data_IF_177695102199
#
_entry.id   IF_177695102199
#
_cell.length_a   1.000
_cell.length_b   1.000
_cell.length_c   1.000
_cell.angle_alpha   90.00
_cell.angle_beta   90.00
_cell.angle_gamma   90.00
#
_symmetry.space_group_name_H-M   'P 1'
#
loop_
_entity.id
_entity.type
_entity.pdbx_description
1 polymer ?
#
# COMPACT_ATOMS: atom_id res chain seq x y z
N UNK A 1 -9.83 -93.72 45.76
CA UNK A 1 -10.24 -93.15 44.38
C UNK A 1 -11.40 -92.48 44.50
N UNK A 2 -11.79 -91.95 46.28
CA UNK A 2 -12.87 -90.99 46.46
C UNK A 2 -12.64 -89.72 46.67
N UNK A 3 -11.41 -89.49 46.74
CA UNK A 3 -11.09 -87.73 46.87
C UNK A 3 -10.15 -86.86 45.45
N UNK A 4 -10.00 -88.01 44.75
CA UNK A 4 -9.70 -87.45 42.72
C UNK A 4 -11.31 -86.78 43.01
N UNK A 5 -12.45 -87.25 42.92
CA UNK A 5 -13.73 -86.76 42.25
C UNK A 5 -14.13 -85.89 42.78
N UNK A 6 -13.35 -85.81 44.23
CA UNK A 6 -14.11 -84.33 45.05
C UNK A 6 -13.46 -82.85 44.61
N UNK A 7 -12.07 -83.20 43.89
CA UNK A 7 -11.23 -82.34 43.46
C UNK A 7 -11.51 -81.65 41.89
N UNK A 8 -12.36 -82.56 41.26
CA UNK A 8 -12.63 -82.27 39.82
C UNK A 8 -13.80 -81.22 40.15
N UNK A 9 -14.75 -81.82 40.69
CA UNK A 9 -15.80 -80.72 41.00
C UNK A 9 -15.74 -79.38 41.83
N UNK A 10 -15.17 -79.47 41.94
CA UNK A 10 -14.51 -78.04 42.56
C UNK A 10 -13.60 -77.25 41.80
N UNK A 11 -13.33 -77.44 40.88
CA UNK A 11 -12.25 -76.63 39.80
C UNK A 11 -13.58 -76.42 39.04
N UNK A 12 -14.25 -76.66 38.81
CA UNK A 12 -15.20 -76.77 37.40
C UNK A 12 -16.49 -75.80 38.10
N UNK A 13 -16.82 -75.87 39.70
CA UNK A 13 -17.77 -74.90 40.09
C UNK A 13 -17.05 -73.09 39.89
N UNK A 14 -15.94 -73.28 40.07
CA UNK A 14 -15.21 -71.90 40.03
C UNK A 14 -14.78 -71.45 38.82
N UNK A 15 -14.63 -71.94 37.33
CA UNK A 15 -14.78 -71.71 36.42
C UNK A 15 -16.06 -70.63 35.92
N UNK A 16 -16.90 -71.59 36.69
CA UNK A 16 -18.66 -71.05 36.26
C UNK A 16 -18.72 -69.42 36.55
N UNK A 17 -18.53 -69.21 37.59
CA UNK A 17 -18.59 -67.83 38.27
C UNK A 17 -17.20 -66.67 37.79
N UNK A 18 -16.49 -66.74 37.28
CA UNK A 18 -15.42 -66.43 36.31
C UNK A 18 -15.81 -65.56 35.85
N UNK A 19 -17.20 -65.94 34.68
CA UNK A 19 -17.52 -65.53 33.70
C UNK A 19 -18.34 -64.45 33.47
N UNK A 20 -18.95 -64.06 34.31
CA UNK A 20 -20.29 -63.10 35.09
C UNK A 20 -19.60 -61.84 35.39
N UNK A 21 -18.40 -60.97 34.90
CA UNK A 21 -18.13 -59.86 35.88
C UNK A 21 -17.65 -58.94 34.23
N UNK A 22 -17.40 -59.53 33.30
CA UNK A 22 -17.19 -59.47 31.94
C UNK A 22 -18.09 -58.49 30.72
N UNK A 23 -19.18 -58.30 30.84
CA UNK A 23 -20.58 -57.90 30.71
C UNK A 23 -20.78 -56.46 30.64
N UNK A 24 -19.86 -55.54 31.33
CA UNK A 24 -20.14 -54.35 31.90
C UNK A 24 -18.96 -53.21 31.37
N UNK A 25 -17.92 -53.91 30.79
CA UNK A 25 -17.68 -52.96 29.93
C UNK A 25 -18.28 -51.53 28.69
N UNK A 26 -18.53 -50.74 29.54
CA UNK A 26 -19.65 -49.34 28.69
C UNK A 26 -18.80 -49.48 27.56
N UNK A 27 -19.65 -49.71 26.16
CA UNK A 27 -19.21 -49.44 25.38
C UNK A 27 -17.86 -47.79 25.44
N UNK A 28 -16.96 -47.91 24.38
CA UNK A 28 -16.16 -46.56 24.40
C UNK A 28 -16.86 -45.90 23.92
N UNK A 29 -17.07 -44.63 24.66
CA UNK A 29 -17.83 -43.51 23.96
C UNK A 29 -16.69 -42.78 22.74
N UNK A 30 -17.01 -42.67 21.34
CA UNK A 30 -16.34 -42.79 20.60
C UNK A 30 -16.61 -40.72 21.03
N UNK A 31 -15.62 -40.27 21.16
CA UNK A 31 -16.10 -38.98 21.07
C UNK A 31 -15.25 -38.77 19.87
N UNK A 32 -16.71 -38.21 19.23
CA UNK A 32 -16.84 -37.26 17.85
C UNK A 32 -15.38 -36.26 17.87
N UNK A 33 -14.12 -36.15 17.59
CA UNK A 33 -13.61 -35.09 17.43
C UNK A 33 -13.98 -33.25 16.94
N UNK A 34 -14.11 -32.71 17.90
CA UNK A 34 -14.80 -31.31 17.54
C UNK A 34 -14.77 -30.68 16.31
N UNK A 35 -15.44 -30.60 15.57
CA UNK A 35 -15.79 -30.14 14.27
C UNK A 35 -14.25 -29.03 13.93
N UNK A 36 -13.40 -29.25 12.90
CA UNK A 36 -12.48 -27.89 12.89
C UNK A 36 -13.26 -26.48 12.26
N UNK A 37 -12.90 -26.01 12.66
CA UNK A 37 -13.91 -24.18 12.86
C UNK A 37 -13.53 -23.96 11.22
N UNK A 38 -14.05 -23.43 10.44
CA UNK A 38 -13.98 -23.00 9.26
C UNK A 38 -13.01 -21.98 9.01
N UNK A 39 -12.65 -21.63 7.72
CA UNK A 39 -11.76 -20.65 7.93
C UNK A 39 -12.62 -19.44 8.05
N UNK A 40 -11.77 -18.10 8.73
CA UNK A 40 -12.38 -17.08 8.75
C UNK A 40 -11.46 -15.99 8.44
N UNK A 41 -11.75 -14.60 7.33
CA UNK A 41 -10.98 -13.35 7.07
C UNK A 41 -11.11 -12.54 8.48
N UNK A 42 -11.81 -12.86 10.02
CA UNK A 42 -11.70 -11.69 11.25
C UNK A 42 -10.21 -11.95 11.86
N UNK A 43 -9.82 -10.99 11.92
CA UNK A 43 -8.46 -10.64 12.13
C UNK A 43 -7.97 -9.54 12.07
N UNK A 44 -6.83 -9.17 12.95
CA UNK A 44 -5.95 -7.90 12.47
C UNK A 44 -4.84 -8.84 11.64
N UNK A 45 -4.12 -8.28 10.90
CA UNK A 45 -2.34 -8.94 10.53
C UNK A 45 -1.76 -7.67 10.05
N UNK A 46 -0.31 -7.65 10.05
CA UNK A 46 1.13 -6.95 9.50
C UNK A 46 1.44 -7.93 8.87
N UNK A 47 1.99 -6.78 7.60
CA UNK A 47 2.47 -7.33 6.70
C UNK A 47 3.76 -6.05 5.73
N UNK A 48 4.38 -6.93 5.06
CA UNK A 48 5.10 -6.29 4.50
C UNK A 48 4.58 -6.30 2.81
N UNK A 49 5.11 -5.78 2.14
CA UNK A 49 5.38 -5.29 0.51
C UNK A 49 6.17 -4.92 -0.12
N UNK A 50 6.32 -5.26 -1.31
CA UNK A 50 6.95 -4.99 -2.33
C UNK A 50 6.28 -4.54 -3.67
N UNK A 51 6.95 -3.40 -4.68
CA UNK A 51 5.91 -3.25 -5.68
C UNK A 51 6.92 -2.32 -6.62
N UNK A 52 6.00 -2.05 -7.63
CA UNK A 52 6.62 -1.19 -8.89
C UNK A 52 5.40 0.47 -8.61
N UNK A 53 5.76 1.54 -9.33
CA UNK A 53 5.34 2.60 -9.01
C UNK A 53 5.41 3.29 -10.46
N UNK A 54 4.39 3.81 -11.07
CA UNK A 54 4.83 4.82 -12.30
C UNK A 54 3.75 6.44 -11.61
N UNK A 55 4.18 7.66 -12.04
CA UNK A 55 3.44 8.71 -11.46
C UNK A 55 3.81 9.40 -13.01
N UNK A 56 2.41 10.56 -13.10
CA UNK A 56 2.72 11.44 -13.79
C UNK A 56 2.19 13.00 -13.36
N UNK A 57 3.54 13.82 -13.18
CA UNK A 57 3.76 15.06 -12.87
C UNK A 57 3.18 16.00 -13.60
N UNK A 58 2.42 17.00 -13.63
CA UNK A 58 2.17 18.04 -14.32
C UNK A 58 2.41 19.06 -13.90
N UNK A 59 3.14 19.87 -14.34
CA UNK A 59 3.79 21.54 -13.43
C UNK A 59 3.36 21.89 -14.63
N UNK A 60 2.50 23.43 -13.99
CA UNK A 60 1.90 24.23 -14.68
C UNK A 60 2.12 26.07 -14.37
N UNK A 61 2.46 27.12 -14.79
CA UNK A 61 2.77 28.28 -14.53
C UNK A 61 1.54 29.29 -15.21
N UNK A 62 0.59 29.43 -13.97
CA UNK A 62 -0.73 29.69 -14.80
C UNK A 62 -0.51 31.89 -14.79
N UNK A 63 0.31 32.44 -13.96
CA UNK A 63 0.93 33.84 -14.40
C UNK A 63 2.29 33.98 -14.18
N UNK A 64 3.19 34.51 -15.28
CA UNK A 64 4.24 34.35 -15.14
C UNK A 64 4.84 36.09 -14.40
N UNK A 65 4.19 37.11 -14.69
CA UNK A 65 3.78 37.72 -14.05
C UNK A 65 4.01 38.11 -12.56
N UNK A 66 3.14 37.41 -11.81
CA UNK A 66 3.16 37.26 -10.47
C UNK A 66 4.13 35.75 -9.82
N UNK A 67 4.49 35.02 -11.06
CA UNK A 67 5.49 33.99 -10.67
C UNK A 67 6.99 35.04 -10.55
N UNK A 68 6.96 35.85 -11.57
CA UNK A 68 8.85 36.70 -11.51
C UNK A 68 8.28 38.07 -11.15
N UNK A 69 7.54 38.81 -10.42
CA UNK A 69 7.55 39.89 -10.11
C UNK A 69 7.15 40.77 -11.23
N UNK A 70 7.25 40.71 -12.10
CA UNK A 70 7.76 41.49 -13.46
C UNK A 70 5.68 41.87 -14.02
N UNK A 71 5.58 42.99 -13.75
CA UNK A 71 4.47 43.34 -13.98
C UNK A 71 4.02 43.31 -15.65
N UNK A 72 4.90 43.48 -16.35
CA UNK A 72 4.89 43.68 -17.60
C UNK A 72 4.36 41.83 -18.64
N UNK A 73 4.49 40.93 -17.42
CA UNK A 73 4.26 39.76 -17.83
C UNK A 73 3.55 38.66 -17.19
N UNK A 74 2.41 39.63 -16.58
CA UNK A 74 1.09 39.77 -15.85
C UNK A 74 -0.01 39.39 -16.72
N UNK A 75 -0.52 37.81 -16.98
CA UNK A 75 -1.49 36.79 -17.51
C UNK A 75 -0.88 36.47 -19.01
N UNK A 76 0.36 36.63 -18.89
CA UNK A 76 1.24 35.07 -19.57
C UNK A 76 1.33 33.92 -18.99
N UNK A 77 0.67 33.02 -19.08
CA UNK A 77 0.81 31.91 -18.70
C UNK A 77 2.03 30.91 -19.98
N UNK A 78 2.72 29.58 -19.29
CA UNK A 78 3.55 29.18 -19.97
C UNK A 78 2.62 27.80 -19.89
N UNK A 79 2.83 26.98 -21.01
CA UNK A 79 2.52 25.89 -21.51
C UNK A 79 2.29 24.62 -19.97
N UNK A 80 1.91 23.74 -20.24
CA UNK A 80 1.84 22.98 -18.84
C UNK A 80 3.06 21.85 -19.25
N UNK A 81 3.89 21.77 -18.89
CA UNK A 81 4.59 20.43 -18.59
C UNK A 81 4.57 19.07 -18.02
N UNK A 82 4.38 18.56 -18.62
CA UNK A 82 4.20 16.89 -17.95
C UNK A 82 5.16 15.72 -18.24
N UNK A 83 5.62 15.18 -17.15
CA UNK A 83 6.90 14.16 -17.15
C UNK A 83 6.05 13.45 -16.26
N UNK A 84 6.92 11.80 -16.78
CA UNK A 84 6.67 10.68 -16.36
C UNK A 84 8.08 10.29 -15.32
N UNK A 85 7.27 9.47 -14.41
CA UNK A 85 8.19 9.04 -13.47
C UNK A 85 7.76 7.63 -13.24
N UNK A 86 8.61 6.73 -12.80
CA UNK A 86 8.89 5.57 -12.75
C UNK A 86 9.77 4.81 -11.74
N UNK A 87 9.79 3.73 -10.59
CA UNK A 87 10.19 3.59 -10.09
C UNK A 87 9.86 2.05 -8.76
N UNK A 88 10.93 1.26 -7.96
CA UNK A 88 10.27 0.35 -7.08
C UNK A 88 9.71 1.14 -5.93
N UNK A 89 9.19 0.66 -4.59
CA UNK A 89 8.65 0.86 -3.43
C UNK A 89 8.72 -0.39 -2.76
N UNK A 90 8.28 -0.21 -1.89
CA UNK A 90 8.73 -1.34 0.00
C UNK A 90 8.46 -0.79 0.69
N UNK A 91 7.63 -1.28 1.80
CA UNK A 91 7.10 -1.12 2.62
C UNK A 91 6.42 -1.90 4.01
N UNK A 92 5.60 -1.54 4.79
CA UNK A 92 4.63 -2.43 5.63
C UNK A 92 3.34 -2.20 5.72
N UNK A 93 2.26 -2.72 5.87
CA UNK A 93 0.85 -2.49 6.06
C UNK A 93 0.39 -2.98 7.29
N UNK A 94 -0.30 -2.52 7.65
CA UNK A 94 -1.21 -2.96 8.95
C UNK A 94 -2.68 -3.42 9.05
N UNK A 95 -3.43 -4.08 9.56
CA UNK A 95 -5.14 -4.06 9.37
C UNK A 95 -5.49 -4.74 10.13
N UNK A 96 -6.73 -4.63 10.30
CA UNK A 96 -8.12 -5.54 10.76
C UNK A 96 -9.28 -5.80 9.50
N UNK A 97 -9.86 -6.64 9.55
CA UNK A 97 -10.99 -7.11 8.89
C UNK A 97 -11.48 -7.52 9.43
N UNK A 98 -12.96 -7.89 9.13
CA UNK A 98 -14.16 -8.22 10.04
C UNK A 98 -15.44 -9.02 9.06
N UNK A 99 -15.13 -10.35 9.10
CA UNK A 99 -16.08 -11.39 8.24
C UNK A 99 -17.58 -10.80 8.74
N UNK A 100 -18.67 -10.02 8.18
CA UNK A 100 -19.74 -10.18 8.81
C UNK A 100 -21.03 -11.09 8.00
N UNK A 101 -20.48 -11.32 7.33
CA UNK A 101 -21.23 -12.73 6.45
C UNK A 101 -20.50 -13.92 5.80
N UNK A 102 -20.98 -15.00 5.42
CA UNK A 102 -20.01 -16.41 4.78
C UNK A 102 -19.06 -15.87 3.98
N UNK A 103 -19.40 -14.84 3.26
CA UNK A 103 -18.68 -14.49 2.00
C UNK A 103 -18.11 -12.58 1.85
N UNK A 104 -18.46 -11.80 3.13
CA UNK A 104 -18.32 -10.30 2.98
C UNK A 104 -17.56 -10.09 4.00
N UNK A 105 -16.28 -9.30 3.58
CA UNK A 105 -15.44 -8.61 4.71
C UNK A 105 -15.22 -7.08 4.44
N UNK A 106 -14.96 -6.81 5.60
CA UNK A 106 -15.07 -5.23 5.76
C UNK A 106 -14.02 -4.91 6.28
N UNK A 107 -13.28 -3.90 6.32
CA UNK A 107 -11.56 -3.81 7.00
C UNK A 107 -10.90 -2.64 6.95
N UNK A 108 -10.19 -2.05 7.75
CA UNK A 108 -9.36 -1.17 7.21
C UNK A 108 -7.85 -1.33 7.52
N UNK A 109 -7.10 -0.58 6.78
CA UNK A 109 -5.85 -1.13 6.11
C UNK A 109 -4.80 0.49 6.17
N UNK A 110 -3.87 0.55 7.56
CA UNK A 110 -2.77 1.62 7.44
C UNK A 110 -1.73 0.98 6.88
N UNK A 111 -0.75 1.87 5.24
CA UNK A 111 0.11 1.08 4.57
C UNK A 111 1.75 2.63 4.89
N UNK A 112 3.01 1.91 4.38
CA UNK A 112 3.66 3.22 4.34
C UNK A 112 4.88 2.26 3.89
N UNK A 113 5.18 2.66 2.86
CA UNK A 113 6.46 2.45 1.82
C UNK A 113 7.29 3.68 1.91
N UNK A 114 8.44 3.32 1.80
CA UNK A 114 9.61 4.13 1.41
C UNK A 114 9.75 3.76 -0.30
N UNK A 115 9.54 4.71 -0.70
CA UNK A 115 9.59 5.11 -2.43
C UNK A 115 11.32 5.37 -3.03
N UNK A 116 11.65 5.05 -4.04
CA UNK A 116 12.12 5.29 -5.22
C UNK A 116 11.85 5.81 -6.74
N UNK A 117 10.59 6.54 -7.00
CA UNK A 117 10.25 6.86 -8.16
C UNK A 117 10.68 8.14 -8.36
N UNK A 118 11.59 7.80 -9.53
CA UNK A 118 12.55 9.03 -9.95
C UNK A 118 11.76 9.24 -11.63
N UNK A 119 11.74 10.43 -11.51
CA UNK A 119 11.75 11.09 -12.90
C UNK A 119 12.27 12.62 -13.04
N UNK A 120 12.88 12.34 -14.55
CA UNK A 120 13.67 14.09 -15.33
C UNK A 120 12.63 14.48 -16.30
N UNK A 121 12.58 15.72 -16.38
CA UNK A 121 12.42 16.57 -17.34
C UNK A 121 13.44 17.54 -17.54
N UNK A 122 13.64 17.73 -19.03
CA UNK A 122 14.54 18.16 -19.77
C UNK A 122 13.67 19.02 -20.80
N UNK A 123 13.36 20.36 -20.41
CA UNK A 123 12.49 21.42 -21.69
C UNK A 123 13.71 22.32 -22.04
N UNK A 124 13.18 22.78 -23.08
CA UNK A 124 13.92 24.14 -23.70
C UNK A 124 12.98 25.06 -24.05
N UNK A 125 13.24 26.17 -22.89
CA UNK A 125 12.04 27.41 -23.41
C UNK A 125 12.69 28.10 -24.27
N UNK A 126 12.10 28.38 -25.42
CA UNK A 126 12.94 29.85 -26.30
C UNK A 126 11.47 30.66 -26.14
N UNK A 127 11.81 32.67 -25.17
CA UNK A 127 11.81 33.20 -25.33
C UNK A 127 12.09 34.53 -25.77
N UNK A 128 10.95 35.54 -26.09
CA UNK A 128 12.03 36.79 -26.54
C UNK A 128 11.99 37.83 -25.52
N UNK A 129 13.68 38.18 -25.34
CA UNK A 129 13.98 39.04 -24.34
C UNK A 129 13.26 40.51 -24.51
N UNK A 130 12.60 40.56 -23.26
CA UNK A 130 11.86 42.16 -23.28
C UNK A 130 13.18 43.20 -23.18
N UNK A 131 13.90 43.17 -22.87
CA UNK A 131 14.83 44.24 -23.06
C UNK A 131 16.10 44.31 -23.81
N UNK A 132 16.13 43.00 -24.78
CA UNK A 132 16.93 43.37 -25.60
C UNK A 132 16.34 42.77 -27.58
N UNK A 133 15.06 42.19 -27.29
CA UNK A 133 13.99 41.98 -28.45
C UNK A 133 14.84 41.08 -29.20
N UNK A 134 15.68 40.04 -28.06
CA UNK A 134 16.67 39.02 -29.28
C UNK A 134 15.97 37.63 -28.38
N UNK A 135 15.57 36.95 -29.23
CA UNK A 135 15.31 35.14 -29.03
C UNK A 135 16.61 34.37 -28.09
N UNK A 136 15.96 34.19 -26.72
CA UNK A 136 16.72 33.58 -26.19
C UNK A 136 16.40 32.01 -25.86
N UNK A 137 17.38 31.12 -25.39
CA UNK A 137 16.79 29.82 -25.43
C UNK A 137 17.38 29.50 -23.57
N UNK A 138 16.56 29.40 -23.04
CA UNK A 138 16.74 28.33 -21.41
C UNK A 138 16.57 27.05 -21.14
N UNK A 139 17.50 26.23 -20.87
CA UNK A 139 17.53 25.13 -20.97
C UNK A 139 17.11 24.77 -19.58
N UNK A 140 16.27 24.28 -18.92
CA UNK A 140 16.21 23.42 -17.68
C UNK A 140 16.00 22.23 -17.45
N UNK A 141 16.91 21.63 -16.81
CA UNK A 141 16.56 19.56 -15.94
C UNK A 141 15.93 19.87 -15.13
N UNK A 142 14.61 19.21 -14.75
CA UNK A 142 13.93 19.69 -13.28
C UNK A 142 13.39 17.65 -13.02
N UNK A 143 14.25 18.00 -12.05
CA UNK A 143 14.28 16.14 -11.06
C UNK A 143 13.06 16.36 -9.81
N UNK A 144 12.20 14.66 -10.13
CA UNK A 144 11.28 15.14 -9.26
C UNK A 144 11.55 13.33 -8.67
N UNK A 145 11.13 13.56 -7.47
CA UNK A 145 11.85 11.98 -6.68
C UNK A 145 10.37 11.62 -5.58
N UNK A 146 9.43 10.91 -5.36
CA UNK A 146 9.30 10.68 -4.16
C UNK A 146 10.04 9.98 -3.68
N UNK A 147 9.88 9.91 -2.14
CA UNK A 147 10.57 9.40 -1.19
C UNK A 147 9.47 8.52 -0.35
N UNK A 148 8.91 8.89 -0.18
CA UNK A 148 7.23 7.81 0.61
C UNK A 148 6.13 7.86 0.31
N UNK A 149 5.40 7.06 0.31
CA UNK A 149 4.04 6.86 0.02
C UNK A 149 3.84 6.28 1.51
N UNK A 150 2.59 7.15 1.74
CA UNK A 150 1.68 6.06 3.31
C UNK A 150 0.00 6.06 3.12
N UNK A 151 -0.89 5.90 3.79
CA UNK A 151 -2.04 5.74 3.10
C UNK A 151 -2.96 5.17 4.38
N UNK A 152 -4.35 5.34 4.44
CA UNK A 152 -5.13 4.94 5.15
C UNK A 152 -6.58 4.56 4.67
N UNK A 153 -7.05 3.59 4.33
CA UNK A 153 -7.98 2.64 3.93
C UNK A 153 -8.61 2.01 4.11
N UNK A 154 -10.46 2.08 3.78
CA UNK A 154 -11.34 1.11 3.97
C UNK A 154 -11.20 0.18 2.92
N UNK A 155 -11.43 -0.97 3.44
CA UNK A 155 -11.97 -2.19 2.39
C UNK A 155 -12.65 -2.86 2.46
N UNK A 156 -13.21 -3.35 1.67
CA UNK A 156 -14.84 -4.33 1.24
C UNK A 156 -14.13 -5.32 0.05
N UNK A 157 -14.13 -6.63 0.50
CA UNK A 157 -13.76 -7.86 0.05
C UNK A 157 -15.36 -8.89 -0.04
N UNK A 158 -14.88 -9.34 -1.37
CA UNK A 158 -15.62 -11.25 -1.60
C UNK A 158 -15.18 -11.94 -1.26
N UNK A 159 -15.37 -13.00 -0.09
CA UNK A 159 -14.43 -14.12 -0.25
C UNK A 159 -15.12 -15.11 -0.44
N UNK A 160 -13.94 -16.26 -1.03
CA UNK A 160 -14.38 -17.75 -1.96
C UNK A 160 -13.02 -19.09 -0.94
N UNK A 161 -14.02 -19.26 0.30
CA UNK A 161 -13.03 -19.74 1.17
C UNK A 161 -11.60 -18.90 1.48
N UNK A 162 -10.33 -19.57 1.04
CA UNK A 162 -9.23 -18.95 1.15
C UNK A 162 -8.69 -17.77 0.16
N UNK A 163 -9.47 -17.46 -0.52
CA UNK A 163 -9.36 -16.26 -1.19
C UNK A 163 -9.93 -14.96 -1.18
N UNK A 164 -9.85 -14.32 -0.98
CA UNK A 164 -10.41 -12.57 -0.90
C UNK A 164 -9.93 -11.61 -2.06
N UNK A 165 -11.37 -11.29 -2.92
CA UNK A 165 -11.27 -10.00 -3.87
C UNK A 165 -11.91 -9.00 -3.47
N UNK A 166 -11.37 -7.90 -3.41
CA UNK A 166 -11.66 -6.74 -2.69
C UNK A 166 -11.22 -5.33 -2.80
N UNK A 167 -11.79 -4.31 -2.90
CA UNK A 167 -11.62 -2.88 -3.39
C UNK A 167 -11.10 -2.58 -2.06
N UNK A 168 -10.65 -1.22 -2.23
CA UNK A 168 -10.34 -0.28 -0.99
C UNK A 168 -10.18 0.96 -1.31
N UNK A 169 -10.46 2.18 -0.45
CA UNK A 169 -10.23 3.71 -0.25
C UNK A 169 -9.94 4.09 0.26
N UNK A 170 -9.11 5.73 0.60
CA UNK A 170 -8.84 6.31 1.73
C UNK A 170 -8.35 7.16 1.49
N UNK A 171 -7.67 8.12 2.29
CA UNK A 171 -6.92 9.07 2.85
C UNK A 171 -5.69 8.61 1.79
N UNK A 172 -4.24 9.40 1.22
CA UNK A 172 -3.22 9.15 0.94
C UNK A 172 -2.43 10.33 1.21
N UNK A 173 -1.05 9.99 1.52
CA UNK A 173 0.27 11.15 1.89
C UNK A 173 1.85 10.45 1.00
N UNK A 174 2.24 11.86 0.44
CA UNK A 174 3.16 11.86 -0.37
C UNK A 174 4.28 12.70 0.15
N UNK A 175 5.54 12.02 0.09
CA UNK A 175 6.83 12.83 0.51
C UNK A 175 7.59 13.10 -0.96
N UNK A 176 7.54 14.44 -1.55
CA UNK A 176 8.17 14.39 -2.72
C UNK A 176 9.37 15.51 -2.46
N UNK A 177 10.77 15.17 -2.92
CA UNK A 177 11.90 16.01 -3.50
C UNK A 177 11.76 16.47 -4.78
N UNK A 178 11.89 17.47 -4.93
CA UNK A 178 11.84 18.34 -6.00
C UNK A 178 13.49 18.94 -6.40
N UNK A 179 14.11 18.82 -7.66
CA UNK A 179 15.04 19.41 -7.57
C UNK A 179 15.11 19.90 -9.16
N UNK A 180 15.68 21.41 -9.50
CA UNK A 180 15.67 21.94 -10.05
C UNK A 180 17.58 22.79 -10.94
N UNK A 181 18.17 22.15 -11.98
CA UNK A 181 19.37 22.68 -11.92
C UNK A 181 19.13 23.65 -13.38
N UNK A 182 18.93 25.02 -12.73
CA UNK A 182 19.12 26.26 -13.78
C UNK A 182 20.32 26.02 -14.63
N UNK A 183 21.15 25.57 -15.51
CA UNK A 183 22.53 25.78 -16.59
C UNK A 183 23.08 27.33 -16.79
N UNK A 184 21.85 28.22 -16.74
CA UNK A 184 21.89 29.48 -17.14
C UNK A 184 22.88 30.51 -16.28
N UNK A 185 22.64 29.76 -14.57
CA UNK A 185 22.48 30.84 -13.35
C UNK A 185 23.31 29.80 -12.23
N UNK A 186 24.11 28.92 -13.05
CA UNK A 186 24.42 27.86 -12.30
C UNK A 186 24.13 27.23 -10.42
N UNK A 187 22.78 27.96 -10.26
CA UNK A 187 21.76 27.68 -9.36
C UNK A 187 21.18 25.94 -9.41
N UNK A 188 21.19 25.56 -8.14
CA UNK A 188 21.07 24.53 -7.63
C UNK A 188 19.90 24.83 -6.70
N UNK A 189 18.66 24.37 -6.77
CA UNK A 189 17.59 24.40 -6.28
C UNK A 189 16.63 23.16 -5.57
N UNK A 190 16.71 23.33 -4.20
CA UNK A 190 15.93 21.94 -3.77
C UNK A 190 14.50 22.08 -2.55
N UNK A 191 13.76 21.53 -3.15
CA UNK A 191 12.56 21.37 -1.65
C UNK A 191 11.72 20.22 -2.09
N UNK A 192 11.54 20.28 -0.14
CA UNK A 192 10.75 18.68 -0.33
C UNK A 192 9.51 19.58 0.53
N UNK A 193 8.74 18.55 -0.17
CA UNK A 193 7.02 18.58 0.52
C UNK A 193 6.63 17.60 0.35
N UNK A 194 5.37 17.44 1.20
CA UNK A 194 4.33 16.74 1.57
C UNK A 194 2.83 17.07 1.47
N UNK A 195 2.04 16.43 -0.06
CA UNK A 195 1.10 16.45 -0.52
C UNK A 195 0.21 15.62 0.15
N UNK A 196 -1.10 15.72 0.91
CA UNK A 196 -2.20 15.19 0.85
C UNK A 196 -3.19 14.18 -0.61
N UNK A 197 -3.70 13.28 -0.57
CA UNK A 197 -4.49 13.10 -1.67
C UNK A 197 -5.28 11.85 -1.09
N UNK A 198 -5.63 11.12 -2.47
CA UNK A 198 -6.81 10.70 -1.93
C UNK A 198 -5.97 9.25 -2.59
N UNK A 199 -6.60 7.85 -1.99
CA UNK A 199 -6.12 6.76 -3.21
C UNK A 199 -7.42 5.68 -3.21
N UNK A 200 -7.45 5.11 -4.61
CA UNK A 200 -8.62 4.10 -4.91
C UNK A 200 -7.93 2.81 -5.66
N UNK A 201 -8.19 1.38 -4.84
CA UNK A 201 -7.43 0.16 -5.16
C UNK A 201 -8.15 -0.66 -4.95
N UNK A 202 -7.28 -1.92 -5.53
CA UNK A 202 -8.13 -3.29 -5.14
C UNK A 202 -7.13 -4.20 -5.25
N UNK A 203 -7.80 -5.43 -4.92
CA UNK A 203 -6.24 -6.74 -4.98
C UNK A 203 -7.08 -8.05 -5.05
N UNK A 204 -6.55 -9.24 -4.85
CA UNK A 204 -6.68 -10.66 -4.10
C UNK A 204 -5.65 -10.85 -3.85
N UNK A 205 -6.23 -11.31 -2.52
CA UNK A 205 -5.11 -11.77 -1.14
C UNK A 205 -5.78 -13.14 -0.97
N UNK A 206 -4.67 -14.23 -0.90
CA UNK A 206 -4.77 -15.74 -0.88
C UNK A 206 -4.27 -15.82 0.43
N UNK A 207 -5.20 -16.81 1.30
CA UNK A 207 -4.48 -17.35 2.59
C UNK A 207 -4.16 -18.92 2.41
N UNK A 208 -3.03 -18.84 2.09
CA UNK A 208 -1.92 -20.16 1.51
C UNK A 208 -1.50 -20.75 2.95
N UNK A 209 -1.56 -20.17 4.60
CA UNK A 209 -1.24 -20.67 5.97
C UNK A 209 -2.86 -20.13 6.63
N UNK A 210 -3.20 -20.87 7.39
CA UNK A 210 -4.06 -20.50 8.71
C UNK A 210 -4.07 -18.62 8.63
N UNK A 211 -2.59 -18.40 9.32
CA UNK A 211 -2.20 -17.39 9.49
C UNK A 211 -1.40 -16.62 8.72
N UNK A 212 -1.27 -17.09 7.38
CA UNK A 212 -0.17 -16.63 6.59
C UNK A 212 -0.98 -16.36 4.82
N UNK A 213 -1.41 -15.19 4.47
CA UNK A 213 -1.65 -14.91 3.16
C UNK A 213 -0.51 -14.05 2.46
N UNK A 214 -0.92 -13.97 1.11
CA UNK A 214 -0.20 -13.08 0.11
C UNK A 214 -0.93 -12.65 -0.75
N UNK A 215 -0.57 -11.29 -0.83
CA UNK A 215 -1.72 -10.21 -1.35
C UNK A 215 -0.93 -9.90 -2.88
N UNK A 216 -1.70 -9.76 -4.22
CA UNK A 216 -1.23 -8.53 -5.53
C UNK A 216 -2.24 -7.55 -5.52
N UNK A 217 -1.81 -6.20 -5.22
CA UNK A 217 -2.70 -4.69 -5.41
C UNK A 217 -2.32 -3.90 -6.16
N UNK A 218 -3.19 -4.02 -6.71
CA UNK A 218 -3.31 -1.91 -7.87
C UNK A 218 -3.59 -0.83 -6.72
N UNK A 219 -3.06 0.07 -6.80
CA UNK A 219 -3.57 1.76 -6.66
C UNK A 219 -3.39 2.40 -7.04
N UNK A 220 -4.32 3.36 -7.15
CA UNK A 220 -4.34 4.35 -8.03
C UNK A 220 -4.43 5.93 -6.82
N UNK A 221 -3.17 6.52 -7.09
CA UNK A 221 -2.88 7.85 -6.41
C UNK A 221 -3.60 9.26 -6.72
N UNK A 222 -4.47 9.91 -6.24
CA UNK A 222 -4.35 11.52 -6.66
C UNK A 222 -4.33 12.04 -5.76
N UNK A 223 -3.03 13.40 -5.69
CA UNK A 223 -2.23 14.17 -4.89
C UNK A 223 -3.24 15.41 -4.90
N UNK A 224 -3.46 16.67 -3.80
CA UNK A 224 -4.20 17.52 -4.43
C UNK A 224 -2.61 18.39 -5.04
N UNK A 225 -3.03 19.52 -5.63
CA UNK A 225 -1.91 20.28 -6.11
C UNK A 225 -0.98 21.16 -5.08
N UNK A 226 0.36 20.91 -5.44
CA UNK A 226 1.16 21.93 -4.31
C UNK A 226 1.67 23.11 -5.05
N UNK A 227 0.94 24.25 -4.47
CA UNK A 227 1.51 25.33 -4.51
C UNK A 227 3.34 25.74 -4.14
N UNK A 228 4.01 25.60 -4.76
CA UNK A 228 5.35 25.19 -5.08
C UNK A 228 5.86 27.26 -4.73
N UNK A 229 6.59 27.43 -3.70
CA UNK A 229 7.51 28.85 -3.55
C UNK A 229 8.71 28.29 -4.01
N UNK A 230 9.11 28.59 -4.99
CA UNK A 230 10.91 28.75 -5.51
C UNK A 230 11.83 29.26 -4.86
N UNK A 231 12.77 29.43 -4.23
CA UNK A 231 13.77 30.18 -4.14
C UNK A 231 14.36 30.55 -5.34
N UNK A 232 14.34 31.21 -5.94
CA UNK A 232 15.32 31.90 -7.11
C UNK A 232 16.21 33.28 -6.99
N UNK A 233 17.13 33.53 -7.67
CA UNK A 233 17.92 34.81 -7.98
C UNK A 233 17.84 35.01 -9.32
N UNK A 234 16.63 35.77 -9.29
CA UNK A 234 16.58 36.81 -10.76
C UNK A 234 17.34 38.15 -10.46
N UNK A 235 18.65 38.15 -12.09
CA UNK A 235 19.36 39.15 -11.62
C UNK A 235 20.33 40.11 -10.81
N UNK A 236 20.41 38.92 -9.65
CA UNK A 236 21.49 38.99 -8.72
C UNK A 236 20.65 39.04 -7.66
N UNK A 237 19.18 39.45 -7.43
CA UNK A 237 18.11 39.85 -6.59
C UNK A 237 18.01 38.58 -6.21
N UNK A 238 17.39 37.92 -4.79
CA UNK A 238 16.81 37.09 -4.13
C UNK A 238 15.76 36.74 -3.82
N UNK A 239 14.95 36.58 -5.02
CA UNK A 239 13.51 36.40 -4.63
C UNK A 239 12.51 35.18 -4.71
N UNK A 240 11.72 34.88 -4.11
CA UNK A 240 10.72 33.58 -3.89
C UNK A 240 9.87 33.49 -5.15
N UNK A 241 10.42 32.89 -6.08
CA UNK A 241 9.14 32.48 -7.38
C UNK A 241 7.77 32.02 -6.53
N UNK A 242 6.56 32.25 -6.82
CA UNK A 242 5.61 31.92 -6.41
C UNK A 242 4.74 31.56 -7.22
N UNK A 243 3.68 30.08 -7.26
CA UNK A 243 3.05 30.14 -7.87
C UNK A 243 3.17 29.12 -8.89
N UNK A 244 4.04 28.29 -8.61
CA UNK A 244 4.40 26.65 -9.46
C UNK A 244 3.38 25.86 -9.00
N UNK A 245 2.14 25.43 -9.51
CA UNK A 245 1.57 24.73 -9.69
C UNK A 245 2.05 22.92 -9.91
N UNK A 246 2.52 22.14 -9.16
CA UNK A 246 2.25 20.49 -9.28
C UNK A 246 1.64 19.92 -8.84
N UNK A 247 0.52 18.97 -10.01
CA UNK A 247 -0.44 18.18 -9.43
C UNK A 247 0.54 16.68 -9.48
N UNK A 248 0.05 15.88 -9.08
CA UNK A 248 0.65 14.55 -9.21
C UNK A 248 -0.40 13.09 -9.21
N UNK A 249 0.11 12.19 -9.79
CA UNK A 249 -0.97 11.27 -9.79
C UNK A 249 -0.37 9.92 -9.59
N UNK A 250 0.05 9.03 -8.88
CA UNK A 250 1.06 7.58 -8.65
C UNK A 250 -0.20 6.69 -9.17
N UNK A 251 0.17 5.55 -9.79
CA UNK A 251 -0.05 3.94 -10.15
C UNK A 251 1.18 3.18 -9.42
N UNK A 252 0.53 2.31 -9.17
CA UNK A 252 1.58 1.27 -8.60
C UNK A 252 1.00 -0.03 -8.10
N UNK A 253 1.39 -1.36 -8.70
CA UNK A 253 1.36 -2.64 -8.07
C UNK A 253 2.19 -3.25 -7.18
N UNK A 254 1.51 -3.98 -6.32
CA UNK A 254 2.35 -4.25 -5.01
C UNK A 254 2.05 -5.40 -4.21
N UNK A 255 3.47 -6.62 -4.48
CA UNK A 255 3.11 -8.25 -3.76
C UNK A 255 3.14 -8.08 -2.79
N UNK A 256 2.19 -8.15 -1.44
CA UNK A 256 2.66 -8.59 0.17
C UNK A 256 2.65 -9.55 0.69
N UNK A 257 2.61 -9.77 1.98
CA UNK A 257 2.62 -11.14 2.31
C UNK A 257 2.32 -10.54 3.74
N UNK A 258 1.31 -11.25 4.39
CA UNK A 258 0.27 -10.79 5.77
C UNK A 258 0.38 -11.61 6.71
N UNK A 259 0.79 -11.80 7.64
CA UNK A 259 0.91 -12.38 9.07
C UNK A 259 -0.74 -12.10 10.32
N UNK A 260 -1.78 -13.05 10.22
CA UNK A 260 -2.71 -12.68 10.49
C UNK A 260 -2.79 -13.35 12.10
N UNK A 261 -3.36 -11.96 13.12
CA UNK A 261 -3.21 -12.64 14.60
C UNK A 261 -4.67 -12.73 15.12
N UNK A 262 -5.49 -13.68 14.91
CA UNK A 262 -7.05 -14.11 15.02
C UNK A 262 -7.30 -15.59 15.48
N UNK A 263 -8.48 -15.84 16.06
CA UNK A 263 -9.04 -17.53 15.93
C UNK A 263 -9.14 -17.61 15.02
N UNK A 264 -8.88 -18.90 14.51
CA UNK A 264 -9.30 -20.04 13.75
C UNK A 264 -10.31 -20.33 13.37
#
# INVERSE_FOLDING_TARGET
>A
MKKILLASVACVVVMVVASANAADLGRPVYRVPPPIPPFTWTGCYIGGNIGWGWGRDTVSIPNLGETTGVPELSGVSLPSVTGDTKGVLGGGQVGCNYQFAPNWVIGIEGDGEAANIKGDVTDTVSFTNPLTSLPETVTGTAHAQTDWIASVTGRFGWTWDRVMLYAKGGGAWVGNKYSADLTAFNEHIQTSVTQPGWTVGGGVEWAFWDNWSGKVEYDYYNFSTANLSLPGTIAGVSEVVPGVNVKRTIQTVKFGINYRFGPY
#
